data_IF_697828421671
#
_entry.id   IF_697828421671
#
_cell.length_a   1.000
_cell.length_b   1.000
_cell.length_c   1.000
_cell.angle_alpha   90.00
_cell.angle_beta   90.00
_cell.angle_gamma   90.00
#
_symmetry.space_group_name_H-M   'P 1'
#
loop_
_entity.id
_entity.type
_entity.pdbx_description
1 polymer ?
#
# COMPACT_ATOMS: atom_id res chain seq x y z
N UNK A 1 -12.49 -1.97 -1.94
CA UNK A 1 -12.29 -0.48 -2.06
C UNK A 1 -10.54 -0.52 -1.77
N UNK A 2 -9.57 -0.28 -2.75
CA UNK A 2 -8.81 -0.61 -2.65
C UNK A 2 -8.12 1.32 -2.05
N UNK A 3 -8.10 1.37 -1.36
CA UNK A 3 -7.13 2.63 -1.06
C UNK A 3 -5.68 3.11 -1.30
N UNK A 4 -5.52 3.26 -2.29
CA UNK A 4 -4.25 3.67 -3.10
C UNK A 4 -4.59 5.66 -2.79
N UNK A 5 -5.22 5.94 -0.93
CA UNK A 5 -5.67 7.05 -1.57
C UNK A 5 -4.15 7.75 -0.93
N UNK A 6 -3.80 8.35 -1.63
CA UNK A 6 -2.30 9.75 -1.18
C UNK A 6 -3.73 10.39 0.03
N UNK A 7 -2.54 9.61 1.20
CA UNK A 7 -3.22 10.70 2.32
C UNK A 7 -2.58 12.10 2.03
N UNK A 8 -3.20 13.05 1.81
CA UNK A 8 -2.92 14.62 1.38
C UNK A 8 -3.38 14.88 2.94
N UNK A 9 -2.54 15.23 3.79
CA UNK A 9 -2.23 16.12 4.66
C UNK A 9 -2.31 17.61 4.87
N UNK A 10 -2.96 18.00 5.23
CA UNK A 10 -3.46 19.91 5.23
C UNK A 10 -2.70 19.73 6.76
N UNK A 11 -1.66 20.65 6.83
CA UNK A 11 -1.05 21.12 8.55
C UNK A 11 -1.69 22.47 8.62
N UNK A 12 -1.84 22.91 9.68
CA UNK A 12 -2.08 24.38 9.56
C UNK A 12 -0.95 25.20 10.58
N UNK A 13 -0.23 25.98 9.96
CA UNK A 13 0.77 26.34 11.50
C UNK A 13 0.67 27.94 11.21
N UNK A 14 0.62 28.64 12.46
CA UNK A 14 0.11 30.20 12.75
C UNK A 14 0.90 31.00 11.52
N UNK A 15 1.69 30.46 10.60
CA UNK A 15 2.78 31.50 9.60
C UNK A 15 2.39 31.10 8.36
N UNK A 16 1.19 30.82 8.12
CA UNK A 16 0.61 31.01 6.48
C UNK A 16 1.50 29.62 5.85
N UNK A 17 2.25 29.03 5.84
CA UNK A 17 3.04 27.86 5.24
C UNK A 17 2.18 26.86 4.46
N UNK A 18 1.36 26.62 3.33
CA UNK A 18 0.76 25.94 2.98
C UNK A 18 1.48 24.91 2.03
N UNK A 19 1.48 23.52 2.38
CA UNK A 19 2.11 22.66 2.03
C UNK A 19 1.03 21.19 1.37
N UNK A 20 1.57 20.78 0.38
CA UNK A 20 0.63 20.00 -0.09
C UNK A 20 1.37 18.49 0.29
N UNK A 21 1.46 17.40 1.33
CA UNK A 21 2.15 16.11 0.70
C UNK A 21 1.34 14.72 0.56
N UNK A 22 2.15 14.18 -0.82
CA UNK A 22 1.64 13.49 -1.22
C UNK A 22 2.72 11.93 -1.24
N UNK A 23 2.17 10.64 -0.42
CA UNK A 23 2.93 9.55 -0.19
C UNK A 23 2.67 8.59 -1.29
N UNK A 24 3.76 7.92 -1.55
CA UNK A 24 3.54 7.15 -2.42
C UNK A 24 4.42 5.12 -1.43
N UNK A 25 3.38 4.31 -1.70
CA UNK A 25 4.25 3.25 -1.19
C UNK A 25 5.10 2.63 -2.20
N UNK A 26 6.91 2.42 -2.19
CA UNK A 26 7.95 1.90 -3.19
C UNK A 26 7.23 0.72 -3.85
N UNK A 27 6.61 0.01 -2.67
CA UNK A 27 5.84 -1.57 -3.79
C UNK A 27 4.92 -1.07 -4.86
N UNK A 28 3.95 -0.04 -4.92
CA UNK A 28 3.44 0.84 -5.66
C UNK A 28 4.48 1.26 -6.93
N UNK A 29 5.54 2.15 -6.84
CA UNK A 29 6.15 2.45 -7.86
C UNK A 29 7.06 1.20 -8.69
N UNK A 30 7.12 0.05 -7.64
CA UNK A 30 7.92 -1.13 -8.01
C UNK A 30 6.78 -1.94 -8.91
N UNK A 31 5.87 -1.87 -8.66
CA UNK A 31 4.84 -2.28 -9.57
C UNK A 31 4.20 -1.79 -10.84
N UNK A 32 4.36 -0.42 -10.50
CA UNK A 32 4.16 0.33 -11.65
C UNK A 32 5.28 0.41 -12.92
N UNK A 33 6.15 -0.26 -12.55
CA UNK A 33 7.45 0.00 -13.44
C UNK A 33 7.64 -0.98 -14.43
N UNK A 34 6.88 -2.22 -12.97
CA UNK A 34 6.27 -4.00 -13.67
C UNK A 34 5.50 -3.97 -14.78
N UNK A 35 4.51 -3.20 -14.99
CA UNK A 35 3.67 -2.96 -15.68
C UNK A 35 3.31 -1.80 -16.81
N UNK A 36 4.48 -0.74 -16.61
CA UNK A 36 4.82 -0.48 -17.52
C UNK A 36 6.17 0.09 -18.11
N UNK A 37 6.80 -0.70 -18.66
CA UNK A 37 7.82 -0.58 -19.51
C UNK A 37 8.77 0.80 -19.85
N UNK A 38 8.00 1.95 -20.44
CA UNK A 38 8.07 2.96 -20.82
C UNK A 38 8.70 3.72 -19.26
N UNK A 39 7.75 3.83 -18.14
CA UNK A 39 8.07 4.08 -16.92
C UNK A 39 9.08 3.30 -16.57
N UNK A 40 9.60 2.08 -16.54
CA UNK A 40 10.85 1.64 -15.95
C UNK A 40 11.99 2.24 -17.05
N UNK A 41 11.85 2.40 -18.12
CA UNK A 41 13.19 2.88 -19.00
C UNK A 41 13.07 4.76 -18.36
N UNK A 42 12.24 5.33 -17.94
CA UNK A 42 12.51 6.17 -17.76
C UNK A 42 13.15 6.59 -16.02
N UNK A 43 12.76 5.41 -15.36
CA UNK A 43 12.63 5.52 -13.68
C UNK A 43 14.21 4.17 -13.14
N UNK A 44 14.67 3.79 -14.41
CA UNK A 44 15.93 2.98 -14.30
C UNK A 44 17.17 3.23 -13.27
N UNK A 45 17.32 4.68 -13.22
CA UNK A 45 18.75 5.14 -12.88
C UNK A 45 18.64 5.92 -11.71
N UNK A 46 17.16 6.01 -11.42
CA UNK A 46 16.80 6.63 -9.72
C UNK A 46 16.90 5.82 -8.78
N UNK A 47 17.89 6.61 -8.01
CA UNK A 47 17.75 5.99 -6.47
C UNK A 47 16.05 6.35 -5.82
N UNK A 48 15.15 5.80 -5.43
CA UNK A 48 14.56 5.97 -4.82
C UNK A 48 14.41 6.89 -3.22
N UNK A 49 14.18 8.06 -3.33
CA UNK A 49 14.66 8.54 -1.84
C UNK A 49 13.87 7.81 -0.61
N UNK A 50 14.40 7.35 0.02
CA UNK A 50 13.75 7.30 1.67
C UNK A 50 13.15 8.32 1.95
N UNK A 51 13.45 9.50 1.77
CA UNK A 51 13.11 11.04 2.24
C UNK A 51 12.07 11.49 1.71
N UNK A 52 11.64 12.31 2.03
CA UNK A 52 10.37 13.30 1.62
C UNK A 52 11.16 14.30 0.93
N UNK A 53 10.47 14.22 -0.25
CA UNK A 53 11.06 15.55 -1.32
C UNK A 53 10.62 16.55 -1.03
N UNK A 54 10.71 17.61 -0.61
CA UNK A 54 10.38 19.45 -1.53
C UNK A 54 11.05 19.65 -2.51
N UNK A 55 9.97 19.89 -2.98
CA UNK A 55 10.19 20.63 -4.26
C UNK A 55 10.33 21.81 -4.85
N UNK A 56 10.51 22.56 -5.64
CA UNK A 56 10.92 24.09 -5.58
C UNK A 56 9.88 24.45 -6.23
N UNK A 57 10.05 25.90 -6.87
CA UNK A 57 8.66 26.66 -7.50
C UNK A 57 8.63 25.95 -8.68
N UNK A 58 8.89 25.45 -9.38
CA UNK A 58 8.84 24.84 -11.03
C UNK A 58 8.34 23.63 -10.51
N UNK A 59 8.69 22.60 -9.91
CA UNK A 59 7.98 21.18 -10.06
C UNK A 59 6.69 21.36 -9.20
N UNK A 60 6.65 22.32 -8.08
CA UNK A 60 5.53 22.25 -6.82
C UNK A 60 4.32 23.02 -8.07
N UNK A 61 4.42 23.93 -8.61
CA UNK A 61 3.47 24.73 -9.72
C UNK A 61 2.43 23.33 -10.48
N UNK A 62 3.58 22.55 -11.73
CA UNK A 62 3.44 21.52 -12.23
C UNK A 62 2.40 20.23 -11.70
N UNK A 63 3.07 20.28 -10.40
CA UNK A 63 2.49 19.09 -9.33
C UNK A 63 1.31 19.37 -8.73
N UNK A 64 1.00 20.67 -8.20
CA UNK A 64 0.00 21.56 -7.88
C UNK A 64 -1.32 20.82 -8.81
N UNK A 65 -0.68 21.63 -9.97
CA UNK A 65 -1.92 21.70 -11.13
C UNK A 65 -2.62 20.31 -11.23
N UNK A 66 -1.57 19.04 -11.58
CA UNK A 66 -1.58 17.49 -11.98
C UNK A 66 -2.91 17.06 -10.40
N UNK A 67 -2.33 17.73 -9.31
CA UNK A 67 -3.49 17.08 -7.98
C UNK A 67 -4.64 17.61 -7.99
N UNK A 68 -4.71 19.08 -8.27
CA UNK A 68 -5.84 19.89 -8.30
C UNK A 68 -7.06 19.07 -8.93
N UNK A 69 -6.59 18.99 -10.57
CA UNK A 69 -6.90 18.23 -11.51
C UNK A 69 -7.61 16.60 -11.34
N UNK A 70 -6.95 16.17 -10.36
CA UNK A 70 -7.35 14.61 -9.86
C UNK A 70 -8.98 14.60 -8.86
N UNK A 71 -9.12 16.36 -8.26
CA UNK A 71 -10.75 16.01 -8.05
C UNK A 71 -11.88 16.08 -8.85
N UNK A 72 -12.50 15.31 -8.71
CA UNK A 72 -13.87 14.96 -9.68
C UNK A 72 -13.55 13.84 -10.84
N UNK A 73 -12.21 13.76 -10.83
CA UNK A 73 -11.93 12.54 -11.57
C UNK A 73 -12.85 11.28 -11.53
N UNK A 74 -13.09 9.75 -12.31
CA UNK A 74 -13.25 8.38 -12.23
C UNK A 74 -11.74 7.97 -11.40
N UNK A 75 -11.86 6.85 -10.93
CA UNK A 75 -10.87 5.94 -10.79
C UNK A 75 -9.65 5.46 -11.61
N UNK A 76 -10.38 5.67 -12.89
CA UNK A 76 -8.89 5.31 -14.22
C UNK A 76 -8.19 6.73 -14.16
N UNK A 77 -9.30 7.85 -14.43
CA UNK A 77 -8.50 8.99 -14.55
C UNK A 77 -7.47 9.60 -13.16
N UNK A 78 -7.62 9.26 -12.31
CA UNK A 78 -7.15 9.76 -11.20
C UNK A 78 -5.57 8.65 -11.23
N UNK A 79 -5.91 7.19 -11.56
CA UNK A 79 -4.53 6.48 -11.90
C UNK A 79 -3.56 6.57 -12.82
N UNK A 80 -4.20 7.23 -14.08
CA UNK A 80 -2.97 8.03 -15.16
C UNK A 80 -2.74 9.33 -14.48
N UNK A 81 -3.69 9.97 -13.66
CA UNK A 81 -2.60 11.16 -13.47
C UNK A 81 -1.48 10.75 -12.44
N UNK A 82 -1.87 9.86 -11.53
CA UNK A 82 -0.70 9.10 -10.39
C UNK A 82 0.34 9.12 -11.63
N UNK A 83 0.25 7.87 -12.45
CA UNK A 83 1.44 7.46 -13.51
C UNK A 83 1.63 8.75 -14.03
N UNK A 84 1.43 9.33 -14.44
CA UNK A 84 2.43 11.22 -14.48
C UNK A 84 2.83 11.51 -13.97
N UNK A 85 2.46 11.79 -12.71
CA UNK A 85 3.29 12.33 -11.43
C UNK A 85 4.47 11.47 -11.18
N UNK A 86 4.63 10.53 -11.30
CA UNK A 86 6.09 9.44 -10.87
C UNK A 86 7.09 9.87 -11.37
N UNK A 87 6.85 10.20 -13.04
CA UNK A 87 8.61 10.34 -13.66
C UNK A 87 8.95 12.01 -13.24
N UNK A 88 8.14 12.63 -12.69
CA UNK A 88 8.09 14.59 -12.83
C UNK A 88 8.92 14.50 -10.91
N UNK A 89 7.81 13.56 -10.01
CA UNK A 89 8.74 13.40 -8.63
C UNK A 89 10.07 12.74 -8.77
N UNK A 90 10.29 12.13 -9.56
CA UNK A 90 11.39 11.32 -9.22
C UNK A 90 12.66 11.77 -10.28
N UNK A 91 12.20 12.81 -11.54
CA UNK A 91 13.45 13.35 -12.65
C UNK A 91 13.42 14.98 -12.54
N UNK A 92 12.83 15.21 -11.38
CA UNK A 92 12.76 16.82 -11.18
C UNK A 92 14.21 17.24 -10.35
N UNK A 93 14.49 18.61 -10.97
CA UNK A 93 16.23 18.80 -10.77
C UNK A 93 16.16 19.69 -9.49
N UNK A 94 14.92 20.19 -9.19
CA UNK A 94 14.39 21.27 -8.01
C UNK A 94 14.16 20.68 -6.57
N UNK A 95 14.63 19.67 -6.02
CA UNK A 95 14.20 19.29 -5.39
C UNK A 95 15.16 19.12 -4.20
N UNK A 96 14.72 19.22 -3.13
CA UNK A 96 15.72 19.02 -1.69
C UNK A 96 15.06 17.99 -1.12
N UNK A 97 16.12 17.15 -0.24
CA UNK A 97 15.62 16.29 0.70
C UNK A 97 15.20 16.99 2.27
N UNK A 98 13.76 16.53 2.86
CA UNK A 98 13.09 17.72 3.47
C UNK A 98 12.63 16.15 4.20
N UNK A 99 13.29 16.04 5.89
CA UNK A 99 12.97 15.49 6.60
C UNK A 99 14.53 14.92 7.33
N UNK A 100 14.65 14.30 8.36
CA UNK A 100 14.99 13.23 9.18
C UNK A 100 15.60 11.75 8.64
N UNK A 101 16.37 11.54 7.56
CA UNK A 101 16.66 9.76 6.99
C UNK A 101 16.06 9.13 8.41
N UNK A 102 16.85 9.32 9.61
CA UNK A 102 16.65 8.08 10.56
C UNK A 102 15.40 7.38 10.99
N UNK A 103 14.27 8.61 10.80
CA UNK A 103 13.18 7.62 11.52
C UNK A 103 12.24 7.04 10.34
N UNK A 104 11.88 7.23 8.73
CA UNK A 104 11.71 7.00 7.91
C UNK A 104 12.37 6.01 7.54
N UNK A 105 13.84 5.71 7.84
CA UNK A 105 14.06 4.51 7.23
C UNK A 105 14.09 3.32 8.55
N UNK A 106 14.26 3.68 9.48
CA UNK A 106 13.47 2.45 10.44
C UNK A 106 12.35 2.52 10.48
N UNK A 107 10.88 3.38 10.32
CA UNK A 107 9.49 2.77 10.33
C UNK A 107 9.54 1.79 8.81
N UNK A 108 10.06 2.26 7.89
CA UNK A 108 10.09 1.76 6.92
C UNK A 108 10.59 -0.13 6.49
N UNK A 109 11.56 0.00 7.26
CA UNK A 109 12.60 -1.56 7.83
C UNK A 109 11.34 -2.01 8.67
N UNK A 110 11.03 -1.70 10.01
CA UNK A 110 10.04 -2.21 10.74
C UNK A 110 8.57 -2.67 9.89
N UNK A 111 8.20 -2.14 8.85
CA UNK A 111 7.00 -2.37 8.44
C UNK A 111 7.70 -3.76 7.23
N UNK A 112 8.58 -3.22 6.50
CA UNK A 112 9.19 -4.45 5.61
C UNK A 112 9.30 -6.18 6.52
N UNK A 113 9.83 -5.99 7.85
CA UNK A 113 9.88 -7.07 8.25
C UNK A 113 8.63 -7.34 9.21
N UNK A 114 7.83 -6.34 9.50
CA UNK A 114 6.34 -7.43 9.66
C UNK A 114 5.59 -7.82 8.97
N UNK A 115 5.91 -7.38 7.25
CA UNK A 115 5.22 -7.23 6.03
C UNK A 115 5.59 -9.00 5.39
N UNK A 116 7.38 -9.30 5.80
CA UNK A 116 8.05 -10.36 5.59
C UNK A 116 7.66 -11.57 6.80
N UNK A 117 6.93 -11.00 8.00
CA UNK A 117 6.72 -12.27 9.18
C UNK A 117 5.23 -12.95 8.51
N UNK A 118 4.54 -11.86 8.28
CA UNK A 118 2.52 -11.89 7.70
C UNK A 118 2.96 -13.05 6.68
N UNK A 119 4.18 -13.01 5.31
CA UNK A 119 4.87 -13.58 4.26
C UNK A 119 4.40 -14.91 4.78
N UNK A 120 5.48 -15.12 5.81
CA UNK A 120 5.77 -16.79 6.53
C UNK A 120 5.16 -17.05 7.42
N UNK A 121 4.24 -16.55 8.13
CA UNK A 121 2.91 -17.39 9.21
C UNK A 121 1.69 -16.93 8.62
N UNK A 122 1.09 -16.28 7.62
CA UNK A 122 -0.23 -15.78 7.22
C UNK A 122 -1.36 -17.17 7.73
N UNK A 123 -0.47 -18.15 7.40
CA UNK A 123 -1.54 -19.57 7.31
C UNK A 123 -1.59 -19.81 9.04
N UNK A 124 -1.29 -19.80 9.47
CA UNK A 124 -1.46 -19.76 10.90
C UNK A 124 -2.03 -18.38 12.05
N UNK A 125 -2.23 -18.92 12.89
CA UNK A 125 -2.92 -17.47 14.04
C UNK A 125 -1.60 -16.90 14.25
N UNK A 126 -1.23 -15.87 14.16
CA UNK A 126 -0.54 -14.77 14.18
C UNK A 126 -0.90 -14.10 15.29
N UNK A 127 -0.33 -14.19 16.88
CA UNK A 127 -0.34 -13.41 17.64
C UNK A 127 0.12 -12.07 17.77
N UNK A 128 -0.63 -10.93 17.85
CA UNK A 128 -0.69 -9.75 17.86
C UNK A 128 0.15 -9.47 19.24
N UNK A 129 0.93 -9.96 20.36
CA UNK A 129 2.08 -10.03 21.22
C UNK A 129 2.93 -10.46 20.18
N UNK A 130 3.36 -11.42 19.83
CA UNK A 130 4.29 -11.96 18.88
C UNK A 130 5.15 -11.15 18.29
N UNK A 131 3.96 -10.77 17.50
CA UNK A 131 4.65 -9.65 16.01
C UNK A 131 4.89 -8.24 16.61
N UNK A 132 4.43 -7.91 18.34
CA UNK A 132 4.49 -6.48 18.62
C UNK A 132 5.96 -6.69 19.37
N UNK A 133 5.90 -7.80 19.92
CA UNK A 133 7.45 -8.07 20.99
C UNK A 133 8.29 -8.43 19.24
N UNK A 134 7.89 -8.78 18.53
CA UNK A 134 9.53 -8.77 17.42
C UNK A 134 9.66 -7.24 17.12
N UNK A 135 8.32 -6.30 16.85
CA UNK A 135 8.47 -5.35 16.46
C UNK A 135 9.49 -4.22 17.31
N UNK A 136 9.95 -4.58 18.90
CA UNK A 136 10.06 -3.97 19.77
C UNK A 136 9.39 -3.29 20.41
N UNK A 137 7.68 -3.14 20.50
CA UNK A 137 7.13 -2.44 20.92
C UNK A 137 5.83 -3.11 21.88
N UNK A 138 5.30 -2.30 22.80
CA UNK A 138 4.39 -3.22 23.46
C UNK A 138 2.91 -3.48 22.65
N UNK A 139 1.60 -4.16 22.90
CA UNK A 139 0.83 -4.45 21.50
C UNK A 139 0.31 -3.29 21.53
N UNK A 140 -0.06 -2.25 22.89
CA UNK A 140 -0.77 -0.93 22.01
C UNK A 140 -0.18 0.37 21.21
N UNK A 141 1.33 -0.16 21.38
CA UNK A 141 1.97 1.10 20.30
C UNK A 141 2.10 0.50 19.26
N UNK A 142 1.94 -1.65 18.90
CA UNK A 142 2.15 -1.41 17.72
C UNK A 142 0.96 -1.41 16.97
N UNK A 143 -0.24 -1.50 17.51
CA UNK A 143 -1.61 -1.21 16.75
C UNK A 143 -1.69 0.46 16.80
N UNK A 144 -1.18 0.87 17.24
CA UNK A 144 -1.22 2.55 17.16
C UNK A 144 -0.33 2.80 16.01
N UNK A 145 0.71 2.13 15.87
CA UNK A 145 2.66 2.37 14.85
C UNK A 145 2.02 1.81 13.53
N UNK A 146 1.20 0.49 13.09
CA UNK A 146 0.64 0.02 12.32
C UNK A 146 -0.21 0.69 11.74
N UNK A 147 -1.62 1.05 12.03
CA UNK A 147 -2.49 1.76 11.84
C UNK A 147 -1.92 3.12 11.23
N UNK A 148 -1.36 4.17 11.56
CA UNK A 148 0.04 5.14 11.17
C UNK A 148 0.28 4.40 9.84
N UNK A 149 1.17 3.52 10.33
CA UNK A 149 1.67 3.36 8.63
C UNK A 149 1.34 2.66 7.73
N UNK A 150 0.20 1.74 8.00
CA UNK A 150 -0.66 1.23 6.87
C UNK A 150 -2.38 1.54 6.44
N UNK A 151 -2.53 2.56 7.25
CA UNK A 151 -3.95 2.98 7.15
C UNK A 151 -5.29 2.05 7.75
N UNK A 152 -4.60 0.92 8.20
CA UNK A 152 -5.38 -0.41 8.18
C UNK A 152 -4.86 -1.10 9.67
N UNK A 153 -5.90 -1.82 10.36
CA UNK A 153 -5.54 -2.83 11.24
C UNK A 153 -4.21 -3.62 11.02
N UNK A 154 -3.87 -3.96 11.84
CA UNK A 154 -2.91 -5.29 11.40
C UNK A 154 -3.50 -6.39 10.70
N UNK A 155 -5.06 -6.83 11.83
CA UNK A 155 -5.56 -8.14 11.35
C UNK A 155 -6.63 -8.17 9.87
N UNK A 156 -6.51 -6.42 9.79
CA UNK A 156 -7.30 -6.47 8.49
C UNK A 156 -6.15 -6.53 7.51
N UNK A 157 -4.93 -6.21 7.74
CA UNK A 157 -3.95 -6.71 6.78
C UNK A 157 -3.34 -8.19 7.00
N UNK A 158 -3.64 -9.09 8.08
CA UNK A 158 -3.20 -10.65 7.52
C UNK A 158 -4.47 -11.03 6.64
N UNK A 159 -5.82 -10.44 7.13
CA UNK A 159 -7.15 -11.02 6.35
C UNK A 159 -6.87 -10.19 4.51
N UNK A 160 -6.50 -9.11 4.70
CA UNK A 160 -6.62 -9.05 2.81
C UNK A 160 -5.55 -9.55 2.36
N UNK A 161 -3.96 -9.70 3.01
CA UNK A 161 -3.04 -10.95 2.54
C UNK A 161 -3.87 -12.33 2.12
N UNK A 162 -4.37 -12.84 3.30
CA UNK A 162 -4.96 -14.44 3.05
C UNK A 162 -6.04 -14.26 1.78
N UNK A 163 -6.79 -12.86 1.85
CA UNK A 163 -7.47 -12.93 0.83
C UNK A 163 -7.24 -13.20 -0.68
N UNK A 164 -6.05 -12.06 -0.94
CA UNK A 164 -5.41 -11.84 -2.18
C UNK A 164 -4.89 -13.44 -2.58
N UNK A 165 -4.01 -14.24 -1.72
CA UNK A 165 -3.70 -15.33 -2.11
C UNK A 165 -4.71 -16.24 -2.21
N UNK A 166 -5.76 -16.03 -1.83
CA UNK A 166 -7.17 -16.95 -2.43
C UNK A 166 -7.53 -16.38 -3.45
N UNK A 167 -7.54 -15.84 -3.97
CA UNK A 167 -7.68 -14.80 -5.36
C UNK A 167 -7.07 -15.87 -6.23
N UNK A 168 -5.40 -15.69 -5.98
CA UNK A 168 -4.53 -16.76 -7.12
C UNK A 168 -4.58 -17.55 -7.06
N UNK A 169 -5.04 -18.67 -6.04
CA UNK A 169 -5.30 -19.46 -6.33
C UNK A 169 -6.86 -20.42 -6.40
N UNK A 170 -7.58 -19.28 -6.70
CA UNK A 170 -9.02 -19.53 -7.16
C UNK A 170 -8.99 -19.71 -8.70
N UNK A 171 -7.71 -18.49 -9.61
CA UNK A 171 -7.47 -18.30 -10.53
C UNK A 171 -6.58 -19.34 -11.03
N UNK A 172 -6.00 -20.14 -10.06
CA UNK A 172 -4.69 -20.96 -10.99
C UNK A 172 -4.56 -22.80 -10.59
N UNK A 173 -5.81 -22.91 -9.91
CA UNK A 173 -5.98 -23.96 -9.20
C UNK A 173 -7.08 -24.48 -9.40
N UNK A 174 -7.71 -26.30 -9.44
CA UNK A 174 -9.10 -26.93 -9.33
C UNK A 174 -9.23 -26.93 -7.79
N UNK A 175 -7.73 -26.56 -6.75
CA UNK A 175 -8.93 -26.79 -5.41
C UNK A 175 -10.35 -26.54 -4.64
N UNK A 176 -10.98 -27.42 -3.88
CA UNK A 176 -11.60 -27.15 -3.94
C UNK A 176 -11.89 -25.48 -3.08
N UNK A 177 -13.05 -24.66 -3.15
CA UNK A 177 -12.91 -23.71 -2.22
C UNK A 177 -13.26 -23.95 -0.87
N UNK A 178 -13.29 -25.23 -0.16
CA UNK A 178 -13.00 -24.93 1.39
C UNK A 178 -11.45 -25.19 1.64
N UNK A 179 -11.16 -25.97 0.37
CA UNK A 179 -9.49 -26.25 1.14
C UNK A 179 -8.38 -25.17 0.75
N UNK A 180 -9.26 -24.26 -0.13
CA UNK A 180 -8.26 -22.87 -0.47
C UNK A 180 -8.75 -21.90 0.89
N UNK A 181 -9.58 -22.47 1.57
CA UNK A 181 -10.06 -21.53 2.91
C UNK A 181 -9.32 -22.13 4.22
N UNK A 182 -8.93 -23.41 4.39
CA UNK A 182 -8.10 -23.64 4.88
C UNK A 182 -6.61 -23.30 4.67
N UNK A 183 -5.96 -23.65 3.29
CA UNK A 183 -4.44 -23.56 3.02
C UNK A 183 -4.13 -21.62 2.81
N UNK A 184 -5.62 -20.99 3.22
CA UNK A 184 -4.75 -19.37 3.21
C UNK A 184 -4.97 -19.08 4.65
N UNK A 185 -5.45 -20.13 5.81
CA UNK A 185 -5.56 -19.64 7.43
C UNK A 185 -6.88 -19.13 7.92
N UNK A 186 -7.68 -19.34 6.96
CA UNK A 186 -8.90 -19.62 8.02
C UNK A 186 -9.08 -20.93 8.32
N UNK A 187 -9.96 -20.70 9.58
CA UNK A 187 -10.53 -21.82 10.47
C UNK A 187 -11.95 -22.27 10.28
N UNK A 188 -12.75 -21.20 9.13
CA UNK A 188 -14.02 -21.54 8.89
C UNK A 188 -14.72 -20.88 7.87
N UNK A 189 -15.01 -22.31 6.91
CA UNK A 189 -15.41 -21.81 5.51
C UNK A 189 -16.44 -20.71 5.35
N UNK A 190 -17.69 -20.43 6.33
CA UNK A 190 -18.36 -19.82 6.15
C UNK A 190 -18.14 -18.18 6.49
N UNK A 191 -17.20 -18.00 7.65
CA UNK A 191 -16.45 -17.00 7.71
C UNK A 191 -15.74 -16.54 6.76
N UNK A 192 -14.88 -17.18 6.20
CA UNK A 192 -14.22 -17.39 4.90
C UNK A 192 -15.29 -16.52 3.51
N UNK A 193 -16.36 -17.62 3.44
CA UNK A 193 -17.12 -16.95 2.23
C UNK A 193 -17.19 -15.29 2.44
N UNK A 194 -18.21 -15.22 3.75
CA UNK A 194 -18.54 -13.96 4.25
C UNK A 194 -17.31 -12.56 4.02
N UNK A 195 -16.10 -13.05 4.43
CA UNK A 195 -14.80 -12.06 4.37
C UNK A 195 -14.50 -11.38 3.05
N UNK A 196 -14.58 -12.63 2.25
CA UNK A 196 -14.47 -12.87 1.03
C UNK A 196 -15.54 -11.82 -0.29
N UNK A 197 -17.09 -12.18 0.46
CA UNK A 197 -17.90 -11.59 -0.40
C UNK A 197 -17.97 -10.08 -0.31
N UNK A 198 -17.65 -9.80 1.10
CA UNK A 198 -17.62 -8.32 1.72
C UNK A 198 -16.59 -7.36 1.21
N UNK A 199 -15.59 -8.32 0.89
CA UNK A 199 -14.17 -7.31 0.22
C UNK A 199 -14.18 -7.48 -1.02
N UNK A 200 -15.15 -8.32 -1.93
CA UNK A 200 -14.61 -8.73 -3.27
C UNK A 200 -15.69 -8.39 -4.30
N UNK A 201 -17.26 -8.02 -3.37
CA UNK A 201 -18.39 -7.98 -3.69
C UNK A 201 -19.18 -9.40 -4.63
N UNK A 202 -18.59 -10.43 -4.44
CA UNK A 202 -18.70 -11.61 -5.24
C UNK A 202 -18.09 -13.17 -4.06
N UNK A 203 -18.80 -14.11 -4.34
CA UNK A 203 -19.01 -15.44 -3.26
C UNK A 203 -17.11 -16.12 -4.41
N UNK A 204 -16.43 -16.39 -3.57
CA UNK A 204 -14.90 -17.83 -4.20
C UNK A 204 -15.57 -18.28 -5.24
N UNK A 205 -16.75 -18.69 -5.05
CA UNK A 205 -16.83 -19.81 -6.48
C UNK A 205 -17.70 -19.07 -7.74
N UNK A 206 -18.41 -17.51 -7.40
CA UNK A 206 -18.67 -16.86 -8.30
C UNK A 206 -17.30 -16.39 -9.42
N UNK A 207 -16.36 -15.87 -8.41
CA UNK A 207 -14.69 -15.39 -8.68
C UNK A 207 -13.98 -16.49 -9.10
N UNK A 208 -13.67 -17.50 -8.79
CA UNK A 208 -13.37 -18.54 -9.74
C UNK A 208 -13.92 -18.40 -11.40
N UNK A 209 -15.29 -18.57 -11.31
CA UNK A 209 -16.59 -18.84 -12.70
C UNK A 209 -15.84 -17.43 -13.52
N UNK A 210 -15.50 -16.65 -13.16
CA UNK A 210 -15.36 -15.39 -13.40
C UNK A 210 -13.58 -15.05 -14.70
N UNK A 211 -12.66 -15.28 -13.04
CA UNK A 211 -11.49 -15.08 -13.53
C UNK A 211 -10.48 -16.28 -13.68
N UNK A 212 -10.80 -17.32 -13.22
CA UNK A 212 -10.41 -18.45 -13.25
C UNK A 212 -9.97 -19.56 -14.78
#
# INVERSE_FOLDING_TARGET
>A
RSSAASDVYKRQSDGCVRYLMVAFSHLLVERCMEAFPELRNRLTNIVFPTDALKFGPESSHVLRKILAGMNGMDELGRLCEMLRLLPIVFTSSDHTLAGHPMRIERDVRRIQQISAYVMAHYVHTISLNDIAAEAGMSRSAFCTYFKRCKGMTFSQFVTQYRLNTACELLKHSQKQVSEICYMVGFNDLPHFIRVFTNALGMSPSKYRKRFG
#
